data_IF_488418342973
#
_entry.id   IF_488418342973
#
_cell.length_a   1.000
_cell.length_b   1.000
_cell.length_c   1.000
_cell.angle_alpha   90.00
_cell.angle_beta   90.00
_cell.angle_gamma   90.00
#
_symmetry.space_group_name_H-M   'P 1'
#
loop_
_entity.id
_entity.type
_entity.pdbx_description
1 polymer ?
#
# COMPACT_ATOMS: atom_id res chain seq x y z
N UNK A 1 -14.01 4.53 -23.07
CA UNK A 1 -12.66 3.72 -21.87
C UNK A 1 -14.03 3.46 -20.77
N UNK A 2 -13.51 2.38 -21.17
CA UNK A 2 -13.67 1.73 -19.53
C UNK A 2 -12.81 2.24 -18.48
N UNK A 3 -13.58 2.56 -17.14
CA UNK A 3 -13.34 2.92 -15.96
C UNK A 3 -11.92 1.85 -15.39
N UNK A 4 -11.92 0.73 -15.56
CA UNK A 4 -10.91 -0.51 -15.55
C UNK A 4 -9.99 0.08 -16.73
N UNK A 5 -10.11 0.39 -17.54
CA UNK A 5 -8.69 1.02 -17.99
C UNK A 5 -7.91 1.93 -17.78
N UNK A 6 -8.18 2.77 -16.90
CA UNK A 6 -7.37 3.57 -15.45
C UNK A 6 -7.16 3.25 -14.41
N UNK A 7 -8.09 2.54 -13.49
CA UNK A 7 -8.10 1.44 -12.37
C UNK A 7 -7.03 0.63 -12.43
N UNK A 8 -6.63 -0.35 -13.39
CA UNK A 8 -5.77 -1.36 -13.35
C UNK A 8 -4.48 -0.92 -13.49
N UNK A 9 -3.72 0.01 -14.10
CA UNK A 9 -2.41 0.70 -14.34
C UNK A 9 -2.09 0.91 -13.01
N UNK A 10 -3.17 1.90 -12.45
CA UNK A 10 -3.14 2.33 -11.23
C UNK A 10 -2.83 1.58 -9.59
N UNK A 11 -3.47 0.26 -9.61
CA UNK A 11 -3.44 -0.90 -8.83
C UNK A 11 -1.65 -1.64 -8.69
N UNK A 12 -1.53 -1.37 -10.33
CA UNK A 12 0.07 -2.00 -10.77
C UNK A 12 1.04 -1.41 -10.16
N UNK A 13 0.71 -0.02 -10.54
CA UNK A 13 2.21 1.03 -10.37
C UNK A 13 1.96 0.94 -8.34
N UNK A 14 0.91 1.32 -7.84
CA UNK A 14 0.69 0.69 -6.54
C UNK A 14 2.03 -0.29 -5.73
N UNK A 15 1.18 -1.45 -6.36
CA UNK A 15 1.89 -2.57 -6.11
C UNK A 15 3.54 -2.63 -6.00
N UNK A 16 3.90 -1.90 -7.47
CA UNK A 16 5.79 -1.74 -7.87
C UNK A 16 5.78 -0.27 -6.92
N UNK A 17 5.59 0.57 -6.49
CA UNK A 17 5.88 1.72 -5.82
C UNK A 17 5.76 0.66 -3.66
N UNK A 18 5.50 0.05 -3.63
CA UNK A 18 4.77 -0.66 -2.40
C UNK A 18 5.96 -1.73 -1.93
N UNK A 19 6.32 -2.55 -3.14
CA UNK A 19 7.41 -3.22 -2.84
C UNK A 19 8.94 -2.71 -3.27
N UNK A 20 8.80 -1.82 -4.32
CA UNK A 20 10.05 -1.18 -4.29
C UNK A 20 10.48 -0.10 -2.67
N UNK A 21 9.55 0.18 -2.09
CA UNK A 21 10.07 0.96 -0.63
C UNK A 21 9.88 -0.28 0.33
N UNK A 22 9.09 -1.41 0.27
CA UNK A 22 9.40 -2.22 1.17
C UNK A 22 11.21 -3.37 0.96
N UNK A 23 11.54 -3.10 -0.38
CA UNK A 23 12.94 -3.47 -0.65
C UNK A 23 14.10 -2.65 0.33
N UNK A 24 13.69 -1.00 -0.22
CA UNK A 24 14.65 0.02 0.38
C UNK A 24 14.78 0.25 1.67
N UNK A 25 13.62 -0.54 2.55
CA UNK A 25 13.32 -0.40 4.18
C UNK A 25 14.12 -1.54 4.45
N UNK A 26 14.08 -2.93 3.91
CA UNK A 26 14.77 -3.90 4.12
C UNK A 26 16.16 -3.84 4.13
N UNK A 27 16.87 -3.07 3.76
CA UNK A 27 18.13 -2.87 2.89
C UNK A 27 18.84 -1.75 3.73
N UNK A 28 18.14 -0.70 4.56
CA UNK A 28 18.12 -0.03 5.41
C UNK A 28 18.04 -0.66 6.95
N UNK A 29 17.01 -1.77 7.01
CA UNK A 29 17.06 -2.44 8.41
C UNK A 29 18.26 -3.34 8.32
N UNK A 30 18.93 -3.94 7.32
CA UNK A 30 20.15 -4.52 7.28
C UNK A 30 21.39 -3.72 7.44
N UNK A 31 21.85 -2.92 7.14
CA UNK A 31 22.59 -1.76 7.27
C UNK A 31 22.75 -1.07 8.75
N UNK A 32 21.61 -1.09 9.26
CA UNK A 32 21.26 -0.36 10.63
C UNK A 32 21.87 -2.07 11.41
N UNK A 33 21.35 -3.70 11.23
CA UNK A 33 21.88 -3.96 12.34
C UNK A 33 23.47 -4.37 12.25
N UNK A 34 24.30 -3.93 10.63
CA UNK A 34 25.28 -4.51 10.46
C UNK A 34 25.92 -3.14 11.50
N UNK A 35 25.76 -1.98 11.34
CA UNK A 35 26.01 -0.67 11.82
C UNK A 35 25.94 -1.05 13.60
N UNK A 36 25.71 -1.64 13.78
CA UNK A 36 24.97 -1.46 15.60
C UNK A 36 26.36 -1.38 16.46
N UNK A 37 26.82 -0.45 16.48
CA UNK A 37 28.07 -0.49 17.21
C UNK A 37 28.33 0.64 18.92
N UNK A 38 27.22 1.57 18.75
CA UNK A 38 27.51 2.39 20.28
C UNK A 38 26.03 2.98 21.05
N UNK A 39 24.51 2.73 20.09
CA UNK A 39 23.39 2.95 20.74
C UNK A 39 22.36 2.18 20.83
N UNK A 40 21.86 1.55 21.84
CA UNK A 40 21.18 -0.06 21.64
C UNK A 40 19.83 0.51 21.58
N UNK A 41 19.38 1.78 22.51
CA UNK A 41 18.15 1.92 22.21
C UNK A 41 17.91 2.66 21.40
N UNK A 42 18.11 3.65 20.38
CA UNK A 42 17.99 4.34 19.34
C UNK A 42 17.42 3.25 18.25
N UNK A 43 18.83 2.32 18.16
CA UNK A 43 18.76 0.74 17.25
C UNK A 43 17.50 0.30 17.27
N UNK A 44 17.01 0.07 18.42
CA UNK A 44 15.84 -0.66 18.86
C UNK A 44 14.45 -0.25 18.26
N UNK A 45 14.63 1.06 18.67
CA UNK A 45 13.45 2.20 18.35
C UNK A 45 13.50 2.25 16.37
N UNK A 46 14.22 2.58 16.03
CA UNK A 46 14.38 2.74 14.50
C UNK A 46 13.72 1.08 13.63
N UNK A 47 14.64 0.27 14.49
CA UNK A 47 14.23 -0.94 13.71
C UNK A 47 12.87 -1.27 13.61
N UNK A 48 12.13 -1.80 15.11
CA UNK A 48 10.93 -1.27 15.22
C UNK A 48 10.07 -0.87 14.05
N UNK A 49 10.37 0.71 14.12
CA UNK A 49 9.49 1.61 13.31
C UNK A 49 9.67 1.15 11.83
N UNK A 50 10.99 0.53 11.74
CA UNK A 50 10.93 0.45 10.18
C UNK A 50 10.03 -1.42 10.12
N UNK A 51 9.97 -2.20 10.83
CA UNK A 51 9.51 -3.54 11.13
C UNK A 51 7.63 -3.25 10.97
N UNK A 52 7.36 -2.28 11.67
CA UNK A 52 5.88 -2.02 11.78
C UNK A 52 5.53 -1.34 10.41
N UNK A 53 6.60 -0.31 9.65
CA UNK A 53 6.42 -0.27 8.52
C UNK A 53 6.53 -0.93 6.95
N UNK A 54 7.22 -2.02 7.17
CA UNK A 54 7.01 -2.78 6.57
C UNK A 54 6.29 -3.76 6.20
N UNK A 55 5.62 -3.92 7.65
CA UNK A 55 4.83 -5.26 7.95
C UNK A 55 3.27 -4.24 7.21
N UNK A 56 3.45 -2.84 7.63
CA UNK A 56 2.06 -1.96 6.92
C UNK A 56 1.90 -1.78 5.35
N UNK A 57 3.08 -1.97 4.88
CA UNK A 57 3.31 -2.18 3.63
C UNK A 57 2.77 -3.46 2.38
N UNK A 58 3.67 -4.43 3.47
CA UNK A 58 2.88 -5.69 3.10
C UNK A 58 1.60 -6.24 3.10
N UNK A 59 0.73 -5.30 3.94
CA UNK A 59 -0.54 -5.32 4.01
C UNK A 59 -1.32 -4.65 2.58
N UNK A 60 -0.80 -3.81 2.60
CA UNK A 60 -1.42 -2.63 1.76
C UNK A 60 -0.75 -3.33 0.25
N UNK A 61 0.59 -4.01 -0.22
CA UNK A 61 0.59 -4.60 -1.31
C UNK A 61 -0.61 -5.89 -1.63
N UNK A 62 -0.04 -6.70 -0.37
CA UNK A 62 -1.24 -7.66 -0.58
C UNK A 62 -3.01 -7.30 -0.73
N UNK A 63 -3.61 -5.99 -0.51
CA UNK A 63 -4.81 -5.74 -0.68
C UNK A 63 -4.47 -5.16 -2.26
N UNK A 64 -3.24 -4.67 -2.75
CA UNK A 64 -3.70 -4.02 -4.11
C UNK A 64 -3.51 -5.12 -4.79
N UNK A 65 -2.92 -6.43 -4.87
CA UNK A 65 -2.52 -7.23 -5.78
C UNK A 65 -3.68 -8.36 -5.65
N UNK A 66 -4.89 -7.96 -4.54
CA UNK A 66 -6.48 -8.72 -4.27
C UNK A 66 -7.41 -7.80 -5.41
N UNK A 67 -7.10 -6.43 -5.38
CA UNK A 67 -7.94 -5.51 -5.90
C UNK A 67 -7.58 -5.57 -7.51
N UNK A 68 -6.08 -5.51 -7.97
CA UNK A 68 -5.98 -5.99 -9.10
C UNK A 68 -6.71 -7.01 -9.29
N UNK A 69 -6.53 -8.04 -9.31
CA UNK A 69 -7.12 -9.76 -9.73
C UNK A 69 -8.59 -9.32 -9.75
N UNK A 70 -9.34 -8.73 -8.59
CA UNK A 70 -10.66 -8.86 -8.88
C UNK A 70 -11.46 -7.91 -9.70
N UNK A 71 -10.83 -6.68 -10.27
CA UNK A 71 -10.61 -5.86 -11.06
C UNK A 71 -10.51 -5.56 -12.79
N UNK A 72 -8.90 -6.79 -12.66
CA UNK A 72 -8.38 -6.54 -13.82
C UNK A 72 -9.10 -7.54 -15.05
N UNK A 73 -9.86 -8.40 -14.55
CA UNK A 73 -10.03 -9.97 -14.99
C UNK A 73 -11.35 -9.36 -15.99
N UNK A 74 -11.66 -10.25 -17.14
CA UNK A 74 -12.89 -9.57 -18.26
C UNK A 74 -14.21 -9.92 -17.69
N UNK A 75 -14.39 -10.91 -17.18
CA UNK A 75 -15.78 -10.87 -15.98
C UNK A 75 -15.94 -9.91 -14.94
N UNK A 76 -15.08 -8.95 -14.59
CA UNK A 76 -15.21 -8.19 -13.28
C UNK A 76 -17.49 -7.71 -13.42
N UNK A 77 -17.67 -7.80 -12.06
CA UNK A 77 -18.76 -7.96 -11.98
C UNK A 77 -18.92 -5.97 -11.44
N UNK A 78 -20.67 -5.55 -11.40
CA UNK A 78 -20.60 -4.68 -10.73
C UNK A 78 -19.74 -4.75 -8.96
N UNK A 79 -20.59 -5.60 -8.86
CA UNK A 79 -20.68 -6.39 -6.91
C UNK A 79 -18.84 -6.52 -6.16
N UNK A 80 -18.34 -6.43 -7.45
CA UNK A 80 -16.34 -6.66 -7.18
C UNK A 80 -16.28 -5.21 -6.97
N UNK A 81 -17.03 -4.10 -7.89
CA UNK A 81 -16.38 -2.91 -7.89
C UNK A 81 -17.13 -2.27 -6.70
N UNK A 82 -17.87 -2.50 -5.85
CA UNK A 82 -18.55 -2.22 -4.72
C UNK A 82 -17.71 -2.60 -4.04
N UNK A 83 -17.30 -4.19 -3.76
CA UNK A 83 -16.79 -4.84 -2.91
C UNK A 83 -15.23 -4.33 -2.56
N UNK A 84 -14.62 -3.80 -3.51
CA UNK A 84 -13.33 -3.07 -3.56
C UNK A 84 -13.37 -1.84 -3.52
N UNK A 85 -14.79 -0.69 -3.69
CA UNK A 85 -14.76 0.49 -3.14
C UNK A 85 -14.64 0.42 -1.34
N UNK A 86 -15.05 -0.65 -1.01
CA UNK A 86 -15.47 -0.81 0.45
C UNK A 86 -14.48 -1.31 1.53
N UNK A 87 -13.66 -1.94 0.78
CA UNK A 87 -12.36 -1.86 1.18
C UNK A 87 -11.31 -1.67 1.06
N UNK A 88 -11.40 -0.51 -0.26
CA UNK A 88 -10.44 0.91 -0.09
C UNK A 88 -10.91 1.96 0.67
N UNK A 89 -11.85 2.02 1.30
CA UNK A 89 -12.61 3.12 1.91
C UNK A 89 -11.83 2.57 3.37
N UNK A 90 -11.45 1.55 4.24
CA UNK A 90 -11.35 1.17 5.69
C UNK A 90 -9.56 1.00 5.05
N UNK A 91 -9.24 1.05 4.79
CA UNK A 91 -7.74 0.91 3.65
C UNK A 91 -7.41 2.86 3.67
N UNK A 92 -8.32 3.54 3.05
CA UNK A 92 -7.85 5.37 3.67
C UNK A 92 -8.05 5.63 5.12
N UNK A 93 -9.02 5.25 6.02
CA UNK A 93 -9.37 5.16 7.08
C UNK A 93 -8.34 4.98 8.11
N UNK A 94 -7.75 3.48 7.35
CA UNK A 94 -6.08 2.92 8.54
C UNK A 94 -4.83 3.91 7.92
N UNK A 95 -5.07 4.51 6.80
CA UNK A 95 -3.91 5.38 6.20
C UNK A 95 -3.60 6.73 6.63
N UNK A 96 -4.88 7.14 7.04
CA UNK A 96 -5.23 8.78 7.54
C UNK A 96 -5.19 8.78 9.90
N UNK A 97 -5.75 7.67 10.00
CA UNK A 97 -5.93 7.45 11.58
C UNK A 97 -4.92 6.42 11.93
N UNK A 98 -4.21 5.16 11.42
CA UNK A 98 -3.16 4.38 11.45
C UNK A 98 -2.12 5.09 12.45
N UNK A 99 -1.19 4.70 13.11
CA UNK A 99 -0.50 4.11 13.93
C UNK A 99 1.12 4.58 13.24
N UNK A 100 0.98 3.69 12.31
CA UNK A 100 2.28 3.70 11.04
C UNK A 100 2.62 5.13 9.85
N UNK A 101 3.13 5.51 9.98
CA UNK A 101 3.39 6.38 8.97
C UNK A 101 3.91 6.15 7.12
N UNK A 102 2.60 5.59 6.60
CA UNK A 102 2.81 4.88 5.01
C UNK A 102 3.24 6.36 4.68
N UNK A 103 4.50 6.20 3.48
CA UNK A 103 4.73 7.32 2.39
C UNK A 103 3.60 7.80 1.65
N UNK A 104 3.74 9.24 1.87
CA UNK A 104 2.41 10.02 1.03
C UNK A 104 2.36 9.83 -0.83
N UNK A 105 3.06 9.34 -1.51
CA UNK A 105 2.91 8.73 -2.74
C UNK A 105 2.12 7.95 -2.83
N UNK A 106 2.24 6.64 -1.90
CA UNK A 106 1.33 5.29 -1.71
C UNK A 106 -0.12 5.79 -1.15
N UNK A 107 -0.41 6.67 -0.20
CA UNK A 107 -1.80 7.16 -0.12
C UNK A 107 -2.55 7.73 -1.25
N UNK A 108 -1.58 8.77 -1.71
CA UNK A 108 -2.10 9.25 -2.94
C UNK A 108 -2.75 8.59 -3.65
N UNK A 109 -1.84 7.59 -4.03
CA UNK A 109 -2.56 6.28 -4.93
C UNK A 109 -3.80 5.71 -4.49
N UNK A 110 -3.57 5.59 -3.54
CA UNK A 110 -5.05 4.50 -3.20
C UNK A 110 -6.19 5.59 -2.82
N UNK A 111 -6.09 7.06 -2.86
CA UNK A 111 -7.02 7.96 -2.82
C UNK A 111 -7.25 8.07 -4.25
N UNK A 112 -6.93 8.19 -5.13
CA UNK A 112 -7.14 8.24 -6.75
C UNK A 112 -7.46 7.09 -7.46
N UNK A 113 -7.33 5.71 -6.70
CA UNK A 113 -7.67 4.52 -6.88
C UNK A 113 -9.67 4.53 -6.42
N UNK A 114 -9.35 5.06 -5.23
CA UNK A 114 -11.04 5.17 -4.43
C UNK A 114 -12.01 6.17 -5.40
N UNK A 115 -11.15 7.27 -5.41
CA UNK A 115 -11.79 8.67 -6.36
C UNK A 115 -12.26 7.84 -7.48
N UNK A 116 -11.69 7.55 -8.43
CA UNK A 116 -12.24 6.49 -9.20
C UNK A 116 -13.40 5.40 -9.62
N UNK A 117 -12.76 5.17 -8.60
CA UNK A 117 -14.07 4.23 -8.47
C UNK A 117 -15.17 4.64 -7.59
N UNK A 118 -15.21 5.96 -7.05
CA UNK A 118 -16.83 6.59 -6.89
C UNK A 118 -16.80 7.80 -7.76
N UNK A 119 -16.87 8.17 -8.62
CA UNK A 119 -16.94 8.90 -9.32
C UNK A 119 -17.53 8.20 -10.65
N UNK A 120 -17.90 7.17 -10.17
CA UNK A 120 -18.51 6.20 -11.34
C UNK A 120 -19.80 6.01 -11.41
N UNK A 121 -20.76 6.55 -10.21
CA UNK A 121 -22.17 6.74 -10.03
C UNK A 121 -22.64 7.54 -10.89
#
# INVERSE_FOLDING_TARGET
>A
MSLLAYVCPKLKAVAETIESTILKLRERQRMLQESANLDVYSFQSENLAIKNLIDELTFLLQKSLKFESMLCRPDVSYADIVSVKHELRKILERLVYGRVKVPSEIKCYFYEVWRLLSSSE
#
